data_IF_729457238168
#
_entry.id   IF_729457238168
#
_cell.length_a   1.000
_cell.length_b   1.000
_cell.length_c   1.000
_cell.angle_alpha   90.00
_cell.angle_beta   90.00
_cell.angle_gamma   90.00
#
_symmetry.space_group_name_H-M   'P 1'
#
loop_
_entity.id
_entity.type
_entity.pdbx_description
1 polymer ?
#
# COMPACT_ATOMS: atom_id res chain seq x y z
N UNK A 1 -15.34 5.82 -4.47
CA UNK A 1 -14.72 5.27 -2.88
C UNK A 1 -15.62 5.99 -1.50
N UNK A 2 -15.88 5.19 -0.77
CA UNK A 2 -16.90 5.55 0.17
C UNK A 2 -16.25 6.69 1.15
N UNK A 3 -17.01 7.87 1.03
CA UNK A 3 -16.07 8.82 2.24
C UNK A 3 -15.85 8.51 3.68
N UNK A 4 -15.81 6.86 3.91
CA UNK A 4 -15.37 6.31 5.01
C UNK A 4 -14.13 5.60 5.22
N UNK A 5 -13.84 5.54 3.69
CA UNK A 5 -12.03 4.96 3.29
C UNK A 5 -11.25 5.80 3.35
N UNK A 6 -12.25 7.35 3.11
CA UNK A 6 -11.15 8.61 3.11
C UNK A 6 -10.62 9.26 4.33
N UNK A 7 -11.98 8.56 4.88
CA UNK A 7 -11.30 9.38 6.59
C UNK A 7 -10.53 8.11 7.51
N UNK A 8 -10.73 6.96 6.72
CA UNK A 8 -9.70 5.48 8.08
C UNK A 8 -8.51 5.97 7.41
N UNK A 9 -7.95 6.46 5.75
CA UNK A 9 -7.28 6.76 5.42
C UNK A 9 -6.44 7.79 5.80
N UNK A 10 -6.80 8.91 5.76
CA UNK A 10 -6.59 9.81 6.71
C UNK A 10 -6.51 10.12 8.21
N UNK A 11 -7.11 9.11 9.29
CA UNK A 11 -6.83 8.89 10.39
C UNK A 11 -5.57 7.95 10.24
N UNK A 12 -5.61 6.77 9.36
CA UNK A 12 -3.71 6.23 9.50
C UNK A 12 -2.97 7.09 9.45
N UNK A 13 -2.86 8.06 8.07
CA UNK A 13 -1.62 8.84 8.52
C UNK A 13 -1.33 9.66 9.11
N UNK A 14 -2.60 10.14 10.06
CA UNK A 14 -2.55 11.30 11.25
C UNK A 14 -2.02 10.17 12.70
N UNK A 15 -2.04 9.15 12.67
CA UNK A 15 -1.60 7.99 13.39
C UNK A 15 0.12 7.27 13.80
N UNK A 16 0.23 7.59 12.44
CA UNK A 16 1.41 7.22 12.05
C UNK A 16 2.51 8.11 12.71
N UNK A 17 2.09 9.71 12.37
CA UNK A 17 2.84 10.90 12.41
C UNK A 17 2.47 10.68 13.66
N UNK A 18 1.69 10.93 14.69
CA UNK A 18 1.76 10.96 16.10
C UNK A 18 2.87 9.53 16.59
N UNK A 19 2.86 8.45 16.18
CA UNK A 19 3.79 7.39 16.22
C UNK A 19 5.23 8.57 15.94
N UNK A 20 5.75 8.78 15.03
CA UNK A 20 6.99 9.41 14.47
C UNK A 20 7.78 10.25 15.86
N UNK A 21 6.57 11.01 16.21
CA UNK A 21 6.47 12.40 17.32
C UNK A 21 7.19 11.11 18.55
N UNK A 22 6.65 10.50 19.26
CA UNK A 22 7.29 9.90 20.46
C UNK A 22 8.15 9.08 20.31
N UNK A 23 8.86 8.74 18.96
CA UNK A 23 9.81 7.49 19.03
C UNK A 23 10.92 9.06 18.93
N UNK A 24 10.74 10.14 18.50
CA UNK A 24 12.03 11.61 18.05
C UNK A 24 11.71 11.97 19.39
N UNK A 25 10.77 11.93 20.53
CA UNK A 25 11.14 12.79 21.94
C UNK A 25 11.58 12.02 22.20
N UNK A 26 11.33 10.71 22.24
CA UNK A 26 12.33 9.63 23.07
C UNK A 26 13.41 9.62 23.11
N UNK A 27 13.84 9.92 20.94
CA UNK A 27 15.23 9.93 20.90
C UNK A 27 16.23 11.11 21.26
N UNK A 28 15.65 12.09 21.28
CA UNK A 28 15.99 13.71 21.86
C UNK A 28 16.44 13.38 23.43
N UNK A 29 15.15 12.94 24.14
CA UNK A 29 15.78 13.01 25.46
C UNK A 29 16.56 12.02 25.93
N UNK A 30 16.92 10.56 25.15
CA UNK A 30 17.95 9.50 24.96
C UNK A 30 19.35 10.49 24.93
N UNK A 31 19.57 10.69 23.78
CA UNK A 31 20.53 11.24 23.67
C UNK A 31 20.72 12.37 24.48
N UNK A 32 20.10 13.23 24.65
CA UNK A 32 20.38 14.44 25.82
C UNK A 32 20.85 13.91 26.99
N UNK A 33 19.77 12.69 27.41
CA UNK A 33 20.25 12.55 29.31
C UNK A 33 21.22 11.52 29.18
N UNK A 34 22.15 10.76 27.92
CA UNK A 34 23.37 10.42 27.75
C UNK A 34 24.46 11.35 27.88
N UNK A 35 24.27 12.66 26.52
CA UNK A 35 25.14 13.38 26.64
C UNK A 35 25.19 14.24 28.46
N UNK A 36 24.24 14.34 28.84
CA UNK A 36 24.62 15.62 30.21
C UNK A 36 25.41 14.39 31.35
N UNK A 37 24.91 12.89 31.33
CA UNK A 37 25.77 11.86 31.86
C UNK A 37 27.40 11.83 32.03
N UNK A 38 27.73 11.59 30.41
CA UNK A 38 28.90 12.11 30.17
C UNK A 38 29.91 13.03 30.29
N UNK A 39 28.87 13.85 29.96
CA UNK A 39 29.81 15.40 30.46
C UNK A 39 29.68 15.60 32.09
N UNK A 40 28.98 14.80 32.81
CA UNK A 40 29.47 15.03 34.08
C UNK A 40 30.58 14.24 35.11
N UNK A 41 29.85 13.03 33.91
CA UNK A 41 30.93 11.52 34.80
C UNK A 41 31.85 11.30 34.54
N UNK A 42 32.25 11.00 33.04
CA UNK A 42 32.81 10.83 31.88
C UNK A 42 34.21 11.89 31.66
N UNK A 43 34.25 12.63 31.92
CA UNK A 43 34.71 14.04 31.59
C UNK A 43 34.56 14.58 30.09
N UNK A 44 33.41 14.85 29.44
CA UNK A 44 32.54 14.56 28.68
C UNK A 44 32.90 13.78 27.13
N UNK A 45 33.20 12.54 27.43
CA UNK A 45 33.99 11.49 26.33
C UNK A 45 32.32 11.28 25.48
N UNK A 46 32.50 12.17 24.29
CA UNK A 46 30.94 11.87 23.22
C UNK A 46 30.59 10.46 22.50
N UNK A 47 31.82 9.48 22.48
CA UNK A 47 32.03 8.62 22.15
C UNK A 47 31.00 7.73 21.75
N UNK A 48 30.38 7.02 23.32
CA UNK A 48 29.13 6.45 23.81
C UNK A 48 27.74 7.39 22.85
N UNK A 49 27.92 8.40 23.43
CA UNK A 49 26.74 9.40 22.47
C UNK A 49 26.74 9.51 21.22
N UNK A 50 27.69 9.22 20.41
CA UNK A 50 27.71 9.39 18.53
C UNK A 50 27.26 7.82 18.96
N UNK A 51 27.83 6.66 19.08
CA UNK A 51 27.22 5.36 18.90
C UNK A 51 25.57 5.24 19.10
N UNK A 52 25.21 5.43 20.20
CA UNK A 52 24.10 5.34 20.69
C UNK A 52 23.10 6.03 20.02
N UNK A 53 23.79 7.49 19.20
CA UNK A 53 23.26 8.76 18.82
C UNK A 53 22.89 7.98 17.14
N UNK A 54 23.58 7.42 16.37
CA UNK A 54 23.89 6.58 15.06
C UNK A 54 22.89 5.29 14.83
N UNK A 55 22.90 4.92 15.76
CA UNK A 55 22.54 3.22 16.23
C UNK A 55 20.88 3.38 16.13
N UNK A 56 20.26 4.12 17.04
CA UNK A 56 18.97 4.52 17.19
C UNK A 56 18.78 5.57 15.45
N UNK A 57 19.40 6.64 15.70
CA UNK A 57 18.98 7.46 14.58
C UNK A 57 18.78 7.18 13.25
N UNK A 58 19.78 5.74 13.02
CA UNK A 58 19.19 5.13 11.64
C UNK A 58 17.48 4.57 11.19
N UNK A 59 17.00 4.22 12.66
CA UNK A 59 15.68 3.68 12.94
C UNK A 59 14.90 4.81 13.02
N UNK A 60 15.40 6.10 13.54
CA UNK A 60 14.64 6.88 13.57
C UNK A 60 14.24 7.62 12.27
N UNK A 61 15.19 7.28 11.15
CA UNK A 61 15.34 8.18 9.87
C UNK A 61 14.03 7.35 9.22
N UNK A 62 14.17 5.85 9.57
CA UNK A 62 13.32 4.49 8.80
C UNK A 62 11.94 4.96 9.38
N UNK A 63 11.74 5.72 10.20
CA UNK A 63 10.32 5.74 10.70
C UNK A 63 9.95 7.24 9.99
N UNK A 64 11.01 7.93 9.98
CA UNK A 64 10.63 9.26 9.38
C UNK A 64 10.00 9.28 7.58
N UNK A 65 10.66 8.24 6.87
CA UNK A 65 10.29 7.51 5.49
C UNK A 65 9.00 7.35 5.33
N UNK A 66 8.94 6.62 6.86
CA UNK A 66 7.28 5.45 6.53
C UNK A 66 6.47 6.20 7.04
N UNK A 67 6.46 7.38 7.69
CA UNK A 67 5.42 8.26 8.20
C UNK A 67 5.41 9.48 7.50
N UNK A 68 5.81 10.02 6.59
CA UNK A 68 5.95 11.45 5.86
C UNK A 68 6.24 11.20 4.40
N UNK A 69 6.60 9.96 4.08
CA UNK A 69 6.61 9.22 2.43
C UNK A 69 8.24 9.38 2.05
N UNK A 70 8.07 8.94 0.98
CA UNK A 70 9.34 9.52 0.11
C UNK A 70 9.27 10.88 -0.38
N UNK A 71 7.98 11.30 -0.48
CA UNK A 71 7.89 12.62 -1.03
C UNK A 71 8.79 13.91 -0.59
N UNK A 72 9.76 13.26 0.39
CA UNK A 72 10.46 14.20 1.34
C UNK A 72 12.65 13.82 0.60
N UNK A 73 12.01 12.75 0.23
CA UNK A 73 13.66 11.93 -0.25
C UNK A 73 14.23 12.65 -1.36
N UNK A 74 13.37 13.35 -1.92
CA UNK A 74 14.02 14.18 -3.01
C UNK A 74 15.48 14.71 -2.67
N UNK A 75 15.57 15.41 -1.24
CA UNK A 75 16.96 15.56 -1.01
C UNK A 75 17.56 15.22 -0.94
N UNK A 76 17.70 13.55 -0.72
CA UNK A 76 18.68 12.71 -0.76
C UNK A 76 19.30 11.76 -1.99
N UNK A 77 18.68 12.51 -3.25
CA UNK A 77 18.53 12.29 -4.17
C UNK A 77 18.09 10.42 -4.42
N UNK A 78 16.97 10.31 -3.81
CA UNK A 78 16.18 9.03 -4.18
C UNK A 78 14.98 9.81 -4.94
N UNK A 79 14.54 9.78 -6.29
CA UNK A 79 13.97 10.23 -7.37
C UNK A 79 12.19 9.31 -6.87
N UNK A 80 11.77 9.95 -6.01
CA UNK A 80 10.39 9.69 -5.49
C UNK A 80 9.23 9.05 -6.52
N UNK A 81 9.43 10.60 -7.52
CA UNK A 81 8.75 10.74 -8.73
C UNK A 81 8.34 9.10 -9.48
N UNK A 82 9.95 8.59 -9.63
CA UNK A 82 9.75 6.96 -10.16
C UNK A 82 8.89 6.17 -9.67
N UNK A 83 8.58 5.93 -8.09
CA UNK A 83 8.32 4.76 -7.36
C UNK A 83 6.72 5.00 -7.32
N UNK A 84 6.16 6.16 -7.28
CA UNK A 84 5.63 6.77 -7.41
C UNK A 84 4.12 6.61 -8.82
N UNK A 85 5.12 6.59 -9.88
CA UNK A 85 5.09 6.87 -11.19
C UNK A 85 4.93 4.62 -11.59
N UNK A 86 5.40 4.07 -10.86
CA UNK A 86 5.73 2.88 -11.24
C UNK A 86 4.18 1.73 -10.35
N UNK A 87 4.27 2.62 -9.34
CA UNK A 87 2.99 2.40 -8.48
C UNK A 87 1.23 2.38 -9.22
N UNK A 88 1.76 3.68 -9.72
CA UNK A 88 0.23 4.44 -10.62
C UNK A 88 -0.50 2.98 -11.61
N UNK A 89 0.70 3.18 -12.69
CA UNK A 89 1.30 2.04 -13.66
C UNK A 89 0.22 0.69 -13.07
N UNK A 90 1.17 0.13 -12.31
CA UNK A 90 0.89 -1.17 -11.66
C UNK A 90 -0.45 -1.28 -11.58
N UNK A 91 -1.21 -0.42 -10.62
CA UNK A 91 -2.84 -0.26 -10.48
C UNK A 91 -3.85 -0.30 -11.46
N UNK A 92 -3.21 0.95 -11.75
CA UNK A 92 -3.65 0.65 -13.80
C UNK A 92 -4.06 -0.42 -14.61
N UNK A 93 -2.44 -1.19 -14.44
CA UNK A 93 -2.40 -2.75 -15.18
C UNK A 93 -3.18 -3.56 -14.19
N UNK A 94 -3.86 -3.16 -12.72
CA UNK A 94 -4.13 -4.41 -11.95
C UNK A 94 -6.09 -3.77 -12.48
N UNK A 95 -6.03 -2.63 -12.33
CA UNK A 95 -7.69 -2.35 -13.22
C UNK A 95 -8.33 -2.80 -14.32
N UNK A 96 -7.23 -2.48 -15.15
CA UNK A 96 -7.67 -2.99 -16.60
C UNK A 96 -7.37 -4.39 -16.96
N UNK A 97 -6.81 -5.55 -16.16
CA UNK A 97 -6.94 -6.80 -15.76
C UNK A 97 -8.55 -7.26 -15.18
N UNK A 98 -8.60 -6.28 -14.50
CA UNK A 98 -9.75 -6.81 -13.64
C UNK A 98 -11.15 -6.71 -14.66
N UNK A 99 -11.20 -5.42 -15.47
CA UNK A 99 -12.36 -5.01 -16.58
C UNK A 99 -12.10 -6.24 -17.30
N UNK A 100 -10.73 -6.20 -17.78
CA UNK A 100 -11.20 -7.25 -19.24
C UNK A 100 -11.57 -8.59 -18.50
N UNK A 101 -11.11 -9.37 -17.13
CA UNK A 101 -11.72 -10.58 -16.82
C UNK A 101 -13.56 -10.95 -17.01
N UNK A 102 -13.96 -9.39 -15.78
CA UNK A 102 -15.09 -9.09 -16.01
C UNK A 102 -15.79 -9.25 -17.42
N UNK A 103 -15.36 -8.28 -18.17
CA UNK A 103 -15.87 -8.64 -19.65
C UNK A 103 -16.12 -9.90 -20.63
N UNK A 104 -14.81 -10.61 -20.43
CA UNK A 104 -14.54 -12.46 -20.31
C UNK A 104 -15.26 -13.14 -20.46
N UNK A 105 -16.13 -12.70 -18.95
CA UNK A 105 -17.02 -13.50 -17.89
C UNK A 105 -18.08 -13.52 -18.08
N UNK A 106 -18.52 -12.57 -18.85
CA UNK A 106 -19.87 -12.39 -19.41
C UNK A 106 -19.89 -12.35 -20.72
N UNK A 107 -19.13 -12.20 -21.76
CA UNK A 107 -18.95 -12.91 -23.01
C UNK A 107 -19.07 -14.12 -23.11
N UNK A 108 -18.51 -15.24 -21.93
CA UNK A 108 -18.35 -16.52 -21.97
C UNK A 108 -19.64 -17.06 -21.39
N UNK A 109 -20.63 -16.11 -20.69
CA UNK A 109 -21.61 -16.37 -19.96
C UNK A 109 -22.85 -16.38 -21.16
N UNK A 110 -23.18 -15.33 -21.93
CA UNK A 110 -23.97 -14.92 -23.05
C UNK A 110 -23.35 -15.99 -24.07
N UNK A 111 -22.31 -16.74 -24.49
CA UNK A 111 -22.05 -17.79 -25.25
C UNK A 111 -22.46 -19.02 -24.93
N UNK A 112 -22.48 -19.61 -23.57
CA UNK A 112 -23.31 -20.63 -22.95
C UNK A 112 -24.61 -20.08 -22.89
N UNK A 113 -25.17 -19.13 -23.06
CA UNK A 113 -26.53 -19.21 -22.77
C UNK A 113 -27.41 -19.57 -24.47
N UNK A 114 -26.64 -18.82 -25.27
CA UNK A 114 -26.98 -18.67 -26.87
C UNK A 114 -26.74 -20.81 -27.30
N UNK A 115 -26.09 -20.93 -27.32
CA UNK A 115 -25.35 -22.92 -27.10
C UNK A 115 -26.78 -23.21 -26.28
N UNK A 116 -27.03 -23.42 -25.46
CA UNK A 116 -27.90 -23.83 -24.82
C UNK A 116 -29.67 -23.49 -25.00
N UNK A 117 -29.94 -22.18 -25.67
CA UNK A 117 -30.85 -21.91 -26.57
C UNK A 117 -30.95 -22.43 -27.96
N UNK A 118 -29.83 -22.59 -28.63
CA UNK A 118 -30.17 -23.65 -29.79
C UNK A 118 -29.90 -25.40 -29.29
N UNK A 119 -29.34 -25.73 -28.56
CA UNK A 119 -29.32 -26.76 -28.14
C UNK A 119 -30.86 -27.54 -27.91
N UNK A 120 -31.30 -26.67 -26.85
CA UNK A 120 -32.83 -26.39 -26.78
C UNK A 120 -34.23 -26.30 -27.85
N UNK A 121 -34.04 -25.68 -28.91
CA UNK A 121 -34.67 -25.59 -29.85
C UNK A 121 -34.17 -26.58 -30.94
N UNK A 122 -33.01 -27.06 -31.45
CA UNK A 122 -32.68 -28.31 -32.36
C UNK A 122 -33.68 -29.95 -31.22
N UNK A 123 -33.54 -29.91 -29.78
CA UNK A 123 -34.16 -30.93 -29.47
C UNK A 123 -35.63 -30.83 -29.97
N UNK A 124 -36.20 -29.51 -29.51
CA UNK A 124 -37.69 -29.62 -29.49
C UNK A 124 -38.25 -29.79 -31.00
N UNK A 125 -37.98 -29.76 -32.15
CA UNK A 125 -37.93 -29.81 -33.24
C UNK A 125 -38.49 -30.90 -34.05
N UNK A 126 -37.61 -32.06 -33.38
CA UNK A 126 -38.23 -33.47 -33.81
C UNK A 126 -39.25 -34.11 -32.89
N UNK A 127 -39.57 -33.55 -31.38
CA UNK A 127 -40.46 -33.84 -30.75
C UNK A 127 -42.05 -33.46 -31.14
N UNK A 128 -42.30 -32.37 -31.98
CA UNK A 128 -43.34 -31.74 -32.52
C UNK A 128 -43.64 -32.60 -33.79
N UNK A 129 -42.09 -33.12 -34.40
CA UNK A 129 -42.56 -33.62 -36.09
C UNK A 129 -42.86 -35.04 -35.39
N UNK A 130 -42.61 -35.78 -34.83
CA UNK A 130 -43.22 -37.26 -34.01
C UNK A 130 -44.32 -37.15 -33.00
N UNK A 131 -45.34 -36.22 -32.44
CA UNK A 131 -46.52 -36.20 -31.94
C UNK A 131 -47.58 -36.47 -32.57
N UNK A 132 -47.77 -36.79 -33.95
CA UNK A 132 -49.36 -36.79 -34.69
C UNK A 132 -49.18 -38.10 -34.89
N UNK A 133 -49.94 -39.69 -34.27
CA UNK A 133 -50.48 -40.45 -34.17
C UNK A 133 -50.63 -41.17 -33.62
#
# INVERSE_FOLDING_TARGET
MDNEDIYEQANKKIKIKKGFFYHLLAYVFTIGMLYAIMHFENNGELLPVIIVGLSWGIGLAAHYLYAFGTENLEIFGFDSDWEEEELEKELERLRRKRELKEEIRKEKESLDEAERLELKEIVKKPLEENGFD
#
